data_IF_109378426955
#
_entry.id   IF_109378426955
#
_cell.length_a   1.000
_cell.length_b   1.000
_cell.length_c   1.000
_cell.angle_alpha   90.00
_cell.angle_beta   90.00
_cell.angle_gamma   90.00
#
_symmetry.space_group_name_H-M   'P 1'
#
loop_
_entity.id
_entity.type
_entity.pdbx_description
1 polymer ?
#
# COMPACT_ATOMS: atom_id res chain seq x y z
N UNK A 1 2.90 -5.82 27.49
CA UNK A 1 1.60 -6.07 27.07
C UNK A 1 1.36 -4.77 25.68
N UNK A 2 0.98 -5.52 24.72
CA UNK A 2 0.45 -4.30 23.36
C UNK A 2 -0.56 -3.98 23.89
N UNK A 3 -1.11 -2.40 23.30
CA UNK A 3 -2.73 -2.49 23.15
C UNK A 3 -2.46 -2.37 21.57
N UNK A 4 -1.70 -2.18 20.46
CA UNK A 4 -2.23 -2.05 19.31
C UNK A 4 -1.55 -3.31 18.78
N UNK A 5 -1.74 -4.43 17.66
CA UNK A 5 -1.41 -5.31 16.96
C UNK A 5 -0.82 -3.94 15.40
N UNK A 6 0.61 -4.07 15.20
CA UNK A 6 1.43 -4.25 14.06
C UNK A 6 1.08 -5.12 12.72
N UNK A 7 0.86 -5.26 11.70
CA UNK A 7 0.58 -6.04 10.53
C UNK A 7 0.96 -5.39 9.13
N UNK A 8 2.58 -6.46 9.14
CA UNK A 8 2.79 -5.60 7.57
C UNK A 8 2.70 -7.20 6.54
N UNK A 9 1.71 -6.29 5.68
CA UNK A 9 1.09 -7.59 4.43
C UNK A 9 1.60 -6.69 3.01
N UNK A 10 1.12 -7.59 2.58
CA UNK A 10 1.89 -6.98 0.54
C UNK A 10 0.96 -7.82 -0.51
N UNK A 11 -0.70 -7.85 0.00
CA UNK A 11 -1.27 -8.32 -0.74
C UNK A 11 -0.91 -7.68 -2.17
N UNK A 12 -1.00 -8.45 -3.39
CA UNK A 12 -1.07 -7.74 -4.49
C UNK A 12 0.69 -7.46 -4.86
N UNK A 13 1.23 -7.54 -3.98
CA UNK A 13 2.51 -7.47 -4.45
C UNK A 13 3.52 -9.09 -4.40
N UNK A 14 3.36 -9.38 -2.87
CA UNK A 14 4.04 -10.99 -2.53
C UNK A 14 3.17 -12.15 -2.74
N UNK A 15 1.76 -11.21 -2.18
CA UNK A 15 0.76 -12.72 -2.04
C UNK A 15 -0.32 -12.04 -3.01
N UNK A 16 -0.94 -13.30 -4.00
CA UNK A 16 -1.69 -12.79 -4.83
C UNK A 16 -3.39 -12.53 -4.46
N UNK A 17 -3.87 -13.25 -3.51
CA UNK A 17 -4.95 -13.37 -3.03
C UNK A 17 -5.57 -12.57 -1.93
N UNK A 18 -5.97 -11.50 -2.05
CA UNK A 18 -6.39 -10.43 -0.85
C UNK A 18 -7.71 -11.01 0.01
N UNK A 19 -8.46 -12.08 -0.85
CA UNK A 19 -9.52 -12.89 0.25
C UNK A 19 -8.37 -13.21 1.64
N UNK A 20 -6.99 -13.64 1.80
CA UNK A 20 -6.53 -14.20 2.41
C UNK A 20 -6.75 -13.28 3.00
N UNK A 21 -6.48 -11.91 3.48
CA UNK A 21 -6.75 -11.16 4.47
C UNK A 21 -7.83 -10.86 5.62
N UNK A 22 -9.06 -11.53 4.63
CA UNK A 22 -10.48 -12.06 5.78
C UNK A 22 -9.95 -12.88 6.30
N UNK A 23 -9.56 -13.77 5.65
CA UNK A 23 -9.85 -15.43 6.26
C UNK A 23 -8.14 -15.21 7.46
N UNK A 24 -7.67 -14.97 7.04
CA UNK A 24 -6.30 -14.06 8.53
C UNK A 24 -6.92 -13.24 9.29
N UNK A 25 -7.83 -12.29 9.48
CA UNK A 25 -8.92 -12.13 10.22
C UNK A 25 -9.76 -12.88 11.19
N UNK A 26 -10.47 -13.38 10.78
CA UNK A 26 -11.38 -15.01 10.97
C UNK A 26 -10.48 -15.98 12.05
N UNK A 27 -9.53 -15.95 11.56
CA UNK A 27 -8.75 -17.00 11.81
C UNK A 27 -7.63 -16.71 13.22
N UNK A 28 -7.29 -15.09 12.67
CA UNK A 28 -6.76 -15.18 14.33
C UNK A 28 -7.82 -14.14 15.20
N UNK A 29 -8.59 -13.64 14.85
CA UNK A 29 -9.82 -13.26 15.74
C UNK A 29 -9.23 -12.50 16.74
N UNK A 30 -8.13 -10.85 16.20
CA UNK A 30 -7.71 -10.13 17.40
C UNK A 30 -8.34 -9.35 18.07
N UNK A 31 -8.16 -9.20 19.12
CA UNK A 31 -8.86 -8.97 20.61
C UNK A 31 -8.66 -7.40 20.62
N UNK A 32 -7.38 -7.11 20.02
CA UNK A 32 -6.49 -5.51 20.00
C UNK A 32 -6.82 -4.97 18.70
N UNK A 33 -6.87 -3.90 18.22
CA UNK A 33 -6.97 -2.95 17.27
C UNK A 33 -5.48 -3.66 16.36
N UNK A 34 -5.85 -3.58 15.02
CA UNK A 34 -4.77 -3.88 14.18
C UNK A 34 -4.68 -2.37 13.18
N UNK A 35 -3.46 -2.47 13.04
CA UNK A 35 -2.68 -1.41 12.08
C UNK A 35 -2.24 -2.00 10.88
N UNK A 36 -2.61 -2.05 10.00
CA UNK A 36 -1.27 -2.38 8.66
C UNK A 36 -0.68 -1.17 8.89
N UNK A 37 0.70 -1.68 8.79
CA UNK A 37 1.70 -0.83 9.24
C UNK A 37 2.52 -0.66 8.14
N UNK A 38 2.85 -1.79 6.95
CA UNK A 38 3.17 -1.58 5.98
C UNK A 38 2.43 -2.18 4.69
N UNK A 39 2.22 -1.95 3.79
CA UNK A 39 1.83 -2.48 2.33
C UNK A 39 2.15 -1.84 1.18
N UNK A 40 2.29 -2.51 -0.09
CA UNK A 40 2.25 -1.56 -1.05
C UNK A 40 2.84 -2.64 -2.17
N UNK A 41 3.22 -1.94 -3.40
CA UNK A 41 3.76 -2.23 -4.72
C UNK A 41 4.58 -1.57 -4.89
N UNK A 42 5.40 -2.04 -5.85
CA UNK A 42 6.68 -1.22 -6.63
C UNK A 42 6.08 -0.57 -7.81
N UNK A 43 6.57 0.48 -8.25
CA UNK A 43 6.05 1.55 -9.65
C UNK A 43 7.26 2.70 -10.06
N UNK A 44 7.87 1.85 -11.04
CA UNK A 44 9.11 2.67 -11.35
C UNK A 44 8.27 3.88 -12.22
N UNK A 45 9.12 5.08 -12.47
CA UNK A 45 8.80 6.32 -13.26
C UNK A 45 10.09 6.52 -14.40
N UNK A 46 10.73 5.35 -15.09
CA UNK A 46 11.57 5.04 -16.11
C UNK A 46 10.96 4.87 -17.35
N UNK A 47 12.06 5.91 -18.46
CA UNK A 47 10.99 5.01 -19.62
C UNK A 47 11.45 3.43 -20.34
N UNK A 48 12.54 3.27 -20.04
CA UNK A 48 12.73 1.60 -19.40
C UNK A 48 11.50 0.65 -18.74
N UNK A 49 10.85 1.13 -17.58
CA UNK A 49 9.94 0.51 -16.79
C UNK A 49 8.80 0.10 -17.67
N UNK A 50 8.24 -0.77 -16.91
CA UNK A 50 7.15 -2.12 -17.41
C UNK A 50 5.95 -0.78 -17.70
N UNK A 51 5.13 -0.88 -18.86
CA UNK A 51 4.07 -0.62 -19.12
C UNK A 51 2.63 -0.89 -18.62
N UNK A 52 2.71 -2.04 -18.41
CA UNK A 52 1.82 -2.77 -17.41
C UNK A 52 2.85 -4.15 -16.43
N UNK A 53 1.71 -4.00 -15.40
CA UNK A 53 2.11 -5.83 -14.94
C UNK A 53 3.21 -5.15 -13.75
N UNK A 54 3.50 -6.03 -12.95
CA UNK A 54 4.59 -5.38 -11.65
C UNK A 54 5.76 -4.71 -12.12
N UNK A 55 6.04 -3.51 -11.31
CA UNK A 55 7.14 -2.76 -11.37
C UNK A 55 6.29 -1.36 -12.44
N UNK A 56 5.27 -1.23 -13.00
CA UNK A 56 4.83 -0.33 -13.77
C UNK A 56 4.02 0.39 -12.58
N UNK A 57 3.75 1.80 -13.08
CA UNK A 57 3.36 2.64 -12.06
C UNK A 57 1.93 2.55 -12.14
N UNK A 58 1.50 1.94 -13.34
CA UNK A 58 -0.08 1.45 -13.25
C UNK A 58 -0.24 0.21 -11.94
N UNK A 59 0.52 -0.40 -12.19
CA UNK A 59 -0.20 -2.11 -11.24
C UNK A 59 0.32 -1.30 -9.97
N UNK A 60 0.85 -0.69 -9.79
CA UNK A 60 1.53 0.07 -8.39
C UNK A 60 0.24 0.75 -7.78
N UNK A 61 -0.54 1.37 -8.41
CA UNK A 61 -2.01 2.19 -7.94
C UNK A 61 -2.88 1.02 -8.43
N UNK A 62 -3.46 0.17 -9.27
CA UNK A 62 -4.45 -1.32 -9.20
C UNK A 62 -4.12 -1.96 -7.60
N UNK A 63 -3.51 -1.55 -7.20
CA UNK A 63 -2.99 -2.54 -6.19
C UNK A 63 -3.36 -2.07 -4.53
N UNK A 64 -3.30 -0.14 -4.95
CA UNK A 64 -3.52 0.54 -4.47
C UNK A 64 -5.53 0.14 -4.25
N UNK A 65 -5.71 0.90 -5.37
CA UNK A 65 -7.43 0.39 -5.57
C UNK A 65 -7.96 -0.72 -4.96
N UNK A 66 -7.23 -2.26 -4.82
CA UNK A 66 -7.78 -2.95 -5.09
C UNK A 66 -7.52 -3.18 -3.41
N UNK A 67 -6.77 -2.37 -2.59
CA UNK A 67 -6.37 -2.76 -0.84
C UNK A 67 -7.49 -1.68 -0.42
N UNK A 68 -7.61 -0.51 -1.15
CA UNK A 68 -8.66 0.33 -0.56
C UNK A 68 -10.16 -0.07 -0.57
N UNK A 69 -10.15 -0.91 -1.25
CA UNK A 69 -11.54 -1.67 -2.38
C UNK A 69 -11.66 -2.96 -0.40
N UNK A 70 -10.85 -3.60 -0.14
CA UNK A 70 -10.90 -4.11 0.77
C UNK A 70 -11.01 -3.72 2.36
N UNK A 71 -10.02 -2.76 2.71
CA UNK A 71 -10.13 -2.31 4.24
C UNK A 71 -11.48 -2.10 4.73
N UNK A 72 -12.87 -1.95 3.93
CA UNK A 72 -13.98 -1.57 4.66
C UNK A 72 -14.94 -2.99 4.78
N UNK A 73 -14.20 -3.70 4.26
CA UNK A 73 -14.06 -5.64 4.65
C UNK A 73 -14.03 -5.74 5.93
N UNK A 74 -12.54 -5.55 6.37
CA UNK A 74 -11.52 -5.35 7.21
C UNK A 74 -12.11 -5.17 8.36
N UNK A 75 -13.31 -5.32 9.26
CA UNK A 75 -13.68 -5.02 10.48
C UNK A 75 -12.52 -4.81 11.65
N UNK A 76 -11.64 -5.62 11.33
CA UNK A 76 -10.60 -6.22 12.63
C UNK A 76 -9.21 -4.46 12.85
N UNK A 77 -9.26 -3.99 11.22
CA UNK A 77 -8.78 -2.91 10.67
C UNK A 77 -9.17 -1.65 11.68
N UNK A 78 -8.30 -1.07 12.26
CA UNK A 78 -8.16 0.46 12.62
C UNK A 78 -7.44 1.94 11.83
N UNK A 79 -6.49 0.86 11.34
CA UNK A 79 -5.45 1.69 10.43
C UNK A 79 -4.85 0.82 9.55
N UNK A 80 -4.34 2.30 8.84
CA UNK A 80 -3.77 1.69 7.36
C UNK A 80 -2.47 2.51 6.98
N UNK A 81 -1.41 2.06 6.79
CA UNK A 81 -0.29 3.06 5.95
C UNK A 81 0.26 2.72 5.02
N UNK A 82 0.97 2.59 3.87
CA UNK A 82 1.17 2.33 2.98
C UNK A 82 3.18 2.52 3.26
N UNK A 83 3.92 1.71 2.42
CA UNK A 83 5.48 1.16 2.57
C UNK A 83 5.62 1.75 0.77
N UNK A 84 6.26 3.24 0.76
CA UNK A 84 6.46 4.33 1.84
C UNK A 84 6.01 5.49 0.74
N UNK A 85 6.16 6.69 1.87
CA UNK A 85 6.15 7.98 1.09
C UNK A 85 6.75 8.31 0.32
N UNK A 86 8.57 7.69 0.16
CA UNK A 86 9.59 8.46 -0.83
C UNK A 86 10.14 7.19 -1.36
N UNK A 87 10.61 7.11 -2.62
CA UNK A 87 11.51 6.38 -2.82
C UNK A 87 12.53 6.35 -2.46
N UNK A 88 14.12 5.45 -1.97
CA UNK A 88 14.74 5.12 -1.56
C UNK A 88 15.83 4.43 -2.29
N UNK A 89 17.20 4.86 -2.39
CA UNK A 89 18.64 3.96 -2.37
C UNK A 89 18.70 3.02 -1.16
N UNK A 90 19.05 1.76 -2.37
CA UNK A 90 18.76 0.44 -1.26
C UNK A 90 20.12 -0.59 -2.21
N UNK A 91 21.00 -0.79 -1.66
CA UNK A 91 22.36 -1.89 -2.66
C UNK A 91 20.86 -3.08 -3.06
N UNK A 92 19.84 -3.61 -1.82
CA UNK A 92 19.10 -4.92 -2.29
C UNK A 92 18.54 -4.94 -3.54
N UNK A 93 18.51 -3.39 -4.09
CA UNK A 93 17.37 -3.57 -5.22
C UNK A 93 17.76 -3.56 -6.47
N UNK A 94 18.39 -4.36 -7.64
CA UNK A 94 19.22 -4.29 -8.45
C UNK A 94 18.68 -5.12 -9.83
N UNK A 95 17.57 -5.31 -9.64
CA UNK A 95 17.16 -5.58 -10.95
C UNK A 95 16.95 -4.22 -12.32
N UNK A 96 16.81 -4.70 -13.43
CA UNK A 96 16.70 -3.77 -14.59
C UNK A 96 16.31 -2.28 -14.50
N UNK A 97 15.00 -2.83 -13.69
CA UNK A 97 14.18 -1.50 -13.50
C UNK A 97 14.60 -0.51 -11.76
N UNK A 98 14.81 -1.26 -10.94
CA UNK A 98 15.12 -0.70 -9.58
C UNK A 98 16.30 0.21 -9.62
N UNK A 99 17.36 -0.44 -10.34
CA UNK A 99 18.84 0.25 -10.44
C UNK A 99 19.14 0.91 -9.39
N UNK A 100 19.25 -0.15 -7.60
CA UNK A 100 19.78 0.41 -6.47
C UNK A 100 18.57 1.46 -5.98
N UNK A 101 17.26 1.12 -6.21
CA UNK A 101 15.97 1.85 -5.59
C UNK A 101 15.14 1.11 -4.93
N UNK A 102 14.54 1.26 -3.71
CA UNK A 102 13.11 1.26 -3.42
C UNK A 102 12.32 1.57 -4.22
N UNK A 103 11.74 1.22 -5.00
CA UNK A 103 10.42 1.87 -5.74
C UNK A 103 8.85 1.97 -5.21
N UNK A 104 9.12 1.46 -4.30
CA UNK A 104 7.51 1.81 -3.25
C UNK A 104 7.09 3.04 -2.97
N UNK A 105 7.63 3.93 -2.69
CA UNK A 105 7.38 5.15 -2.75
C UNK A 105 6.56 5.53 -3.26
N UNK A 106 5.34 6.52 -2.35
CA UNK A 106 4.37 7.38 -3.20
C UNK A 106 4.52 8.19 -4.29
N UNK A 107 6.18 8.89 -3.87
CA UNK A 107 6.45 10.19 -4.76
C UNK A 107 8.56 9.48 -5.10
N UNK A 108 8.90 10.34 -6.23
CA UNK A 108 9.83 9.71 -6.54
C UNK A 108 10.98 10.12 -5.34
N UNK A 109 12.35 9.57 -5.49
CA UNK A 109 13.32 9.81 -4.20
C UNK A 109 13.87 11.02 -4.48
N UNK A 110 13.34 12.09 -5.43
CA UNK A 110 13.90 13.58 -5.85
C UNK A 110 12.80 14.56 -5.21
N UNK A 111 11.97 13.90 -4.75
CA UNK A 111 10.29 13.98 -3.92
C UNK A 111 9.60 15.48 -4.57
N UNK A 112 9.97 14.70 -6.18
CA UNK A 112 9.33 16.02 -7.44
C UNK A 112 7.91 15.91 -7.95
N UNK A 113 7.75 14.05 -7.94
CA UNK A 113 7.02 13.77 -8.79
C UNK A 113 5.99 12.25 -8.15
N UNK A 114 4.82 12.78 -7.80
CA UNK A 114 3.81 11.71 -7.09
C UNK A 114 3.59 10.67 -8.58
N UNK A 115 3.14 9.69 -7.34
CA UNK A 115 2.97 8.49 -8.38
C UNK A 115 1.49 8.68 -9.04
N UNK A 116 0.57 8.03 -9.63
CA UNK A 116 -0.78 7.31 -9.72
C UNK A 116 -1.15 7.10 -8.31
N UNK A 117 -0.69 5.98 -7.56
CA UNK A 117 -0.97 5.41 -6.02
C UNK A 117 -0.76 6.62 -4.94
N UNK A 118 -0.23 7.82 -5.22
CA UNK A 118 -0.46 8.89 -4.28
C UNK A 118 -1.69 8.81 -4.51
N UNK A 119 -2.00 9.79 -5.56
CA UNK A 119 -3.67 10.20 -5.87
C UNK A 119 -4.52 9.13 -5.67
N UNK A 120 -4.36 7.95 -5.42
CA UNK A 120 -5.57 6.83 -5.15
C UNK A 120 -5.54 6.99 -3.52
N UNK A 121 -4.15 7.29 -2.65
CA UNK A 121 -4.18 7.33 -1.69
C UNK A 121 -4.96 8.16 -0.71
N UNK A 122 -4.52 9.43 -1.77
CA UNK A 122 -5.60 11.02 -1.01
C UNK A 122 -6.57 10.63 -0.99
N UNK A 123 -7.23 10.38 -2.81
CA UNK A 123 -8.58 9.94 -2.45
C UNK A 123 -9.51 9.25 -1.44
N UNK A 124 -8.81 8.01 -1.43
CA UNK A 124 -9.66 7.89 -0.23
C UNK A 124 -9.45 8.07 1.04
N UNK A 125 -8.74 8.45 1.57
CA UNK A 125 -8.55 9.20 2.73
C UNK A 125 -9.02 10.81 3.00
N UNK A 126 -9.38 11.48 1.54
CA UNK A 126 -10.33 12.46 1.43
C UNK A 126 -12.21 12.16 1.69
N UNK A 127 -11.83 11.23 1.32
CA UNK A 127 -13.12 10.28 1.51
C UNK A 127 -13.89 9.64 2.72
N UNK A 128 -12.78 9.04 3.56
CA UNK A 128 -13.01 8.72 5.05
C UNK A 128 -13.31 9.99 5.78
N UNK A 129 -12.77 11.08 5.48
CA UNK A 129 -12.82 12.09 6.29
C UNK A 129 -14.18 13.01 6.09
N UNK A 130 -14.87 12.94 4.77
CA UNK A 130 -16.07 13.54 4.38
C UNK A 130 -17.15 12.89 5.20
N UNK A 131 -16.73 11.21 5.44
CA UNK A 131 -17.67 10.18 6.01
C UNK A 131 -18.10 10.68 7.61
N UNK A 132 -16.55 10.78 8.10
CA UNK A 132 -16.65 10.79 9.79
C UNK A 132 -16.88 11.93 10.10
N UNK A 133 -17.10 13.36 9.12
CA UNK A 133 -17.70 14.42 9.62
C UNK A 133 -19.22 14.64 9.01
N UNK A 134 -19.86 13.41 8.21
CA UNK A 134 -21.49 13.77 8.18
C UNK A 134 -21.89 12.75 9.01
N UNK A 135 -21.17 12.29 10.42
CA UNK A 135 -21.40 11.22 11.34
C UNK A 135 -21.91 12.21 12.30
N UNK A 136 -21.16 13.10 12.57
CA UNK A 136 -21.06 14.05 14.06
C UNK A 136 -22.36 15.05 13.73
#
# INVERSE_FOLDING_TARGET
>A
YLDIIGLNEYYGWYEENFDDLIVLGKNSSPTKPVVITETGAEGVLSEDAPKTGPFSEQYMADVYRKQTEYLPKLTWVRGFTPWLLYDYRTERRQNPWQQGFNCKGLITADKKTRKAAFYVLRDFYENLKKVESSSD
#
